data_IF_824783929618
#
_entry.id   IF_824783929618
#
_cell.length_a   1.000
_cell.length_b   1.000
_cell.length_c   1.000
_cell.angle_alpha   90.00
_cell.angle_beta   90.00
_cell.angle_gamma   90.00
#
_symmetry.space_group_name_H-M   'P 1'
#
loop_
_entity.id
_entity.type
_entity.pdbx_description
1 polymer ?
#
# COMPACT_ATOMS: atom_id res chain seq x y z
N UNK A 1 -5.22 -18.56 11.92
CA UNK A 1 -5.36 -17.71 13.77
C UNK A 1 -6.21 -16.62 13.16
N UNK A 2 -6.84 -15.52 13.91
CA UNK A 2 -7.23 -14.06 14.04
C UNK A 2 -6.06 -13.45 14.07
N UNK A 3 -6.67 -12.21 13.07
CA UNK A 3 -5.48 -10.76 13.32
C UNK A 3 -5.07 -10.81 14.32
N UNK A 4 -5.65 -10.35 15.45
CA UNK A 4 -4.64 -10.40 16.84
C UNK A 4 -3.95 -11.34 17.22
N UNK A 5 -4.07 -12.29 16.47
CA UNK A 5 -3.17 -13.65 17.38
C UNK A 5 -2.15 -13.28 16.78
N UNK A 6 -1.82 -13.28 15.35
CA UNK A 6 -0.88 -13.36 14.57
C UNK A 6 0.08 -12.14 14.90
N UNK A 7 -0.94 -10.88 15.42
CA UNK A 7 0.11 -9.59 15.75
C UNK A 7 0.65 -9.42 16.79
N UNK A 8 0.04 -10.71 18.51
CA UNK A 8 0.31 -10.91 19.34
C UNK A 8 1.80 -11.90 19.46
N UNK A 9 1.64 -13.09 18.96
CA UNK A 9 3.17 -13.81 18.35
C UNK A 9 3.88 -12.88 17.71
N UNK A 10 3.66 -12.06 16.70
CA UNK A 10 4.59 -10.95 16.26
C UNK A 10 5.44 -9.96 17.61
N UNK A 11 4.65 -9.84 18.21
CA UNK A 11 5.38 -8.98 19.34
C UNK A 11 5.84 -9.58 19.73
N UNK A 12 5.60 -11.28 20.09
CA UNK A 12 6.61 -11.80 21.68
C UNK A 12 7.98 -12.09 20.55
N UNK A 13 7.74 -12.59 19.20
CA UNK A 13 8.88 -12.79 18.38
C UNK A 13 9.84 -11.66 17.98
N UNK A 14 9.10 -10.54 17.91
CA UNK A 14 10.25 -9.43 17.93
C UNK A 14 11.03 -8.77 19.22
N UNK A 15 10.47 -8.77 20.55
CA UNK A 15 10.55 -8.69 21.94
C UNK A 15 12.13 -10.16 21.78
N UNK A 16 11.72 -10.94 21.99
CA UNK A 16 12.75 -12.55 21.77
C UNK A 16 13.73 -12.41 21.05
N UNK A 17 13.92 -11.74 19.98
CA UNK A 17 14.38 -11.80 19.04
C UNK A 17 15.28 -10.04 18.64
N UNK A 18 14.90 -9.92 19.42
CA UNK A 18 15.62 -8.28 19.24
C UNK A 18 15.42 -7.29 18.03
N UNK A 19 14.31 -7.78 17.28
CA UNK A 19 14.35 -7.34 15.71
C UNK A 19 14.31 -5.72 15.52
N UNK A 20 13.49 -4.98 16.55
CA UNK A 20 14.14 -3.67 16.62
C UNK A 20 15.13 -3.34 16.41
N UNK A 21 15.82 -4.07 17.28
CA UNK A 21 17.25 -2.96 17.42
C UNK A 21 18.13 -3.77 15.56
N UNK A 22 17.48 -4.92 15.51
CA UNK A 22 18.14 -5.36 14.68
C UNK A 22 17.90 -4.60 12.80
N UNK A 23 16.63 -4.40 13.06
CA UNK A 23 15.98 -3.27 11.57
C UNK A 23 16.32 -1.88 11.86
N UNK A 24 17.37 -0.90 12.89
CA UNK A 24 17.46 0.51 12.95
C UNK A 24 17.36 0.86 11.52
N UNK A 25 18.60 0.17 10.89
CA UNK A 25 18.71 0.64 9.63
C UNK A 25 17.59 0.70 8.66
N UNK A 26 16.61 -0.16 8.48
CA UNK A 26 15.62 -0.21 7.86
C UNK A 26 14.48 0.72 8.20
N UNK A 27 14.44 1.26 9.43
CA UNK A 27 13.61 2.18 10.29
C UNK A 27 14.39 3.25 9.60
N UNK A 28 15.87 4.12 9.90
CA UNK A 28 16.44 4.76 9.16
C UNK A 28 16.15 5.26 8.05
N UNK A 29 16.23 4.20 7.15
CA UNK A 29 16.09 4.35 5.65
C UNK A 29 14.59 4.76 5.35
N UNK A 30 13.21 4.09 5.57
CA UNK A 30 12.05 4.64 5.61
C UNK A 30 12.13 5.92 6.02
N UNK A 31 12.95 6.53 7.59
CA UNK A 31 12.24 7.77 7.39
C UNK A 31 12.97 9.31 6.55
N UNK A 32 14.53 8.62 6.21
CA UNK A 32 15.07 9.44 5.41
C UNK A 32 15.12 9.39 3.51
N UNK A 33 14.29 8.31 3.73
CA UNK A 33 14.60 8.06 1.80
C UNK A 33 12.95 7.68 1.20
N UNK A 34 11.74 7.76 2.43
CA UNK A 34 10.46 7.26 2.53
C UNK A 34 10.25 5.73 1.64
N UNK A 35 11.60 4.87 1.04
CA UNK A 35 11.44 3.41 1.46
C UNK A 35 12.66 2.63 1.90
N UNK A 36 12.87 1.28 1.95
CA UNK A 36 13.67 1.07 2.68
C UNK A 36 13.08 -0.76 1.86
N UNK A 37 14.75 -0.99 1.49
CA UNK A 37 14.72 -2.68 0.97
C UNK A 37 15.39 -3.36 1.81
N UNK A 38 15.07 -4.65 2.17
CA UNK A 38 15.72 -5.40 3.44
C UNK A 38 15.26 -7.14 2.44
N UNK A 39 15.89 -8.02 3.16
CA UNK A 39 15.86 -9.23 2.64
C UNK A 39 15.02 -10.56 4.41
N UNK A 40 14.14 -11.06 4.41
CA UNK A 40 13.28 -12.03 5.12
C UNK A 40 13.57 -13.27 4.88
N UNK A 41 13.41 -14.64 5.83
CA UNK A 41 13.72 -15.95 5.59
C UNK A 41 12.15 -16.13 5.46
N UNK A 42 12.14 -16.90 4.37
CA UNK A 42 10.44 -17.34 3.98
C UNK A 42 10.66 -18.61 4.08
N UNK A 43 9.48 -19.33 3.73
CA UNK A 43 8.66 -20.83 3.75
C UNK A 43 9.53 -21.65 3.10
N UNK A 44 10.67 -22.18 3.27
CA UNK A 44 11.08 -23.34 2.16
C UNK A 44 10.60 -24.13 1.09
N UNK A 45 9.16 -24.20 1.36
CA UNK A 45 8.15 -24.73 0.23
C UNK A 45 6.94 -24.27 0.58
N UNK A 46 6.50 -23.75 -0.59
CA UNK A 46 5.31 -23.07 -0.93
C UNK A 46 4.29 -23.81 -1.81
N UNK A 47 3.78 -23.19 -1.18
CA UNK A 47 2.19 -23.95 -1.83
C UNK A 47 2.19 -23.43 -3.34
N UNK A 48 1.23 -24.06 -4.22
CA UNK A 48 1.26 -23.22 -5.71
C UNK A 48 0.42 -22.07 -5.36
N UNK A 49 0.60 -21.09 -6.00
CA UNK A 49 0.51 -19.24 -5.85
C UNK A 49 -0.74 -19.25 -6.43
N UNK A 50 -2.20 -18.99 -5.33
CA UNK A 50 -3.20 -18.50 -5.71
C UNK A 50 -3.96 -18.41 -6.00
N UNK A 51 -4.01 -18.43 -7.75
CA UNK A 51 -4.43 -17.97 -8.93
C UNK A 51 -6.15 -18.02 -9.06
N UNK A 52 -6.73 -18.77 -8.42
CA UNK A 52 -8.01 -18.93 -8.39
C UNK A 52 -8.90 -18.08 -8.10
N UNK A 53 -8.74 -18.07 -5.99
CA UNK A 53 -8.93 -16.98 -5.27
C UNK A 53 -8.40 -16.01 -4.99
N UNK A 54 -7.33 -15.61 -4.66
CA UNK A 54 -6.00 -14.79 -4.42
C UNK A 54 -5.87 -15.27 -2.53
N UNK A 55 -6.71 -16.18 -2.40
CA UNK A 55 -6.38 -16.95 -0.66
C UNK A 55 -5.85 -18.25 -0.62
N UNK A 56 -5.19 -18.01 0.53
CA UNK A 56 -4.91 -19.48 1.44
C UNK A 56 -5.14 -19.75 3.09
N UNK A 57 -4.92 -20.56 3.37
CA UNK A 57 -4.77 -20.82 5.19
C UNK A 57 -3.44 -20.08 4.74
N UNK A 58 -3.28 -19.10 5.77
CA UNK A 58 -2.11 -18.24 6.17
C UNK A 58 -0.74 -19.21 6.64
N UNK A 59 -1.33 -20.47 7.96
CA UNK A 59 -0.71 -21.50 7.89
C UNK A 59 0.47 -22.62 7.16
N UNK A 60 -0.07 -22.13 5.89
CA UNK A 60 0.48 -22.69 4.76
C UNK A 60 2.07 -21.74 4.48
N UNK A 61 1.87 -21.18 4.92
CA UNK A 61 3.07 -19.87 4.89
C UNK A 61 3.42 -18.99 6.57
N UNK A 62 3.49 -20.10 7.04
CA UNK A 62 3.54 -19.50 8.42
C UNK A 62 5.01 -18.71 9.06
N UNK A 63 5.21 -19.59 8.20
CA UNK A 63 7.37 -18.64 8.73
C UNK A 63 7.33 -17.12 8.00
N UNK A 64 7.03 -17.10 6.56
CA UNK A 64 6.71 -15.52 5.94
C UNK A 64 5.70 -14.37 6.54
N UNK A 65 4.59 -15.03 7.16
CA UNK A 65 3.65 -14.19 7.82
C UNK A 65 3.95 -13.68 9.28
N UNK A 66 4.97 -14.75 9.72
CA UNK A 66 5.09 -14.16 10.94
C UNK A 66 6.68 -13.38 10.84
N UNK A 67 7.15 -13.64 9.74
CA UNK A 67 8.25 -12.72 9.27
C UNK A 67 8.28 -11.01 9.02
N UNK A 68 7.12 -11.35 8.02
CA UNK A 68 6.66 -10.07 7.32
C UNK A 68 5.78 -9.00 8.72
N UNK A 69 4.61 -9.38 9.52
CA UNK A 69 4.39 -8.79 10.16
C UNK A 69 5.17 -8.28 11.61
N UNK A 70 6.23 -9.31 12.00
CA UNK A 70 7.35 -9.45 12.88
C UNK A 70 7.95 -8.04 12.76
N UNK A 71 8.63 -7.63 11.41
CA UNK A 71 9.36 -7.03 10.70
C UNK A 71 8.44 -5.29 10.58
N UNK A 72 7.34 -5.58 10.42
CA UNK A 72 6.56 -4.49 10.63
C UNK A 72 6.63 -3.41 11.73
N UNK A 73 6.37 -4.69 13.14
CA UNK A 73 5.95 -4.33 14.38
C UNK A 73 7.54 -3.62 14.92
N UNK A 74 8.52 -4.25 14.47
CA UNK A 74 9.89 -4.13 15.30
C UNK A 74 10.28 -2.73 14.17
N UNK A 75 9.59 -1.96 13.23
CA UNK A 75 9.78 -1.00 12.61
C UNK A 75 8.85 0.10 13.64
N UNK A 76 8.11 -0.53 14.60
CA UNK A 76 6.64 0.63 15.44
C UNK A 76 5.55 0.81 14.65
N UNK A 77 5.69 -0.09 13.86
CA UNK A 77 4.19 -0.32 13.17
C UNK A 77 2.98 -0.92 13.52
N UNK A 78 2.07 -0.01 13.57
CA UNK A 78 0.83 -1.04 13.45
C UNK A 78 0.19 -1.61 12.49
N UNK A 79 0.40 -3.00 12.18
CA UNK A 79 -0.21 -3.35 11.26
C UNK A 79 -1.86 -3.27 10.84
N UNK A 80 -2.34 -2.91 10.08
CA UNK A 80 -4.00 -3.08 10.25
C UNK A 80 -4.16 -3.15 8.31
N UNK A 81 -5.92 -3.65 8.08
CA UNK A 81 -6.53 -3.99 6.86
C UNK A 81 -7.68 -3.28 7.18
N UNK A 82 -8.68 -2.79 6.30
CA UNK A 82 -9.48 -2.32 6.18
C UNK A 82 -10.77 -2.47 5.63
N UNK A 83 -12.02 -2.36 6.13
CA UNK A 83 -13.00 -2.82 5.87
C UNK A 83 -13.51 -2.82 4.28
N UNK A 84 -13.76 -4.02 3.60
CA UNK A 84 -14.23 -3.87 2.12
C UNK A 84 -13.14 -4.83 1.44
N UNK A 85 -11.93 -4.75 2.05
CA UNK A 85 -11.02 -5.47 1.29
C UNK A 85 -10.24 -6.99 1.98
N UNK A 86 -10.12 -7.69 1.31
CA UNK A 86 -9.22 -8.57 1.45
C UNK A 86 -9.69 -9.71 2.80
N UNK A 87 -11.23 -9.48 2.83
CA UNK A 87 -11.91 -10.23 3.66
C UNK A 87 -11.48 -10.08 5.36
N UNK A 88 -11.16 -8.96 5.39
CA UNK A 88 -10.11 -8.53 6.50
C UNK A 88 -9.07 -9.35 7.02
N UNK A 89 -8.80 -9.86 6.16
CA UNK A 89 -7.43 -10.47 7.03
C UNK A 89 -5.97 -9.74 6.63
N UNK A 90 -5.30 -9.22 7.38
CA UNK A 90 -4.10 -8.76 7.68
C UNK A 90 -3.09 -8.77 6.32
N UNK A 91 -3.03 -9.84 5.80
CA UNK A 91 -1.95 -10.23 4.79
C UNK A 91 -2.82 -10.32 3.48
N UNK A 92 -2.47 -9.86 2.64
CA UNK A 92 -3.01 -10.12 1.36
C UNK A 92 -1.76 -10.51 0.33
N UNK A 93 -2.48 -11.65 -0.38
CA UNK A 93 -1.53 -12.26 -1.66
C UNK A 93 -1.65 -11.20 -2.77
N UNK A 94 -0.58 -10.68 -3.14
CA UNK A 94 -0.83 -10.09 -4.38
C UNK A 94 0.11 -11.33 -5.62
N UNK A 95 -0.81 -11.38 -6.24
CA UNK A 95 -0.51 -12.42 -7.36
C UNK A 95 -1.52 -12.57 -8.39
N UNK A 96 -1.25 -12.99 -9.91
CA UNK A 96 -2.10 -13.41 -11.19
C UNK A 96 -3.54 -13.79 -10.81
N UNK A 97 -4.46 -13.32 -10.77
CA UNK A 97 -6.20 -14.09 -10.51
C UNK A 97 -6.47 -14.45 -12.18
N UNK A 98 -7.33 -15.18 -12.67
CA UNK A 98 -7.36 -15.83 -13.83
C UNK A 98 -8.83 -14.89 -13.99
N UNK A 99 -9.46 -14.39 -13.15
CA UNK A 99 -10.98 -14.33 -13.35
C UNK A 99 -10.41 -12.36 -13.37
N UNK A 100 -9.69 -12.13 -12.81
CA UNK A 100 -9.43 -10.49 -12.85
C UNK A 100 -8.19 -10.02 -14.30
N UNK A 101 -7.92 -11.01 -14.71
CA UNK A 101 -6.59 -10.46 -15.70
C UNK A 101 -7.24 -8.94 -16.56
N UNK A 102 -7.77 -8.92 -16.47
CA UNK A 102 -8.36 -7.51 -17.88
C UNK A 102 -8.41 -6.15 -16.34
N UNK A 103 -8.35 -6.69 -15.24
CA UNK A 103 -8.70 -5.39 -14.34
C UNK A 103 -7.46 -4.96 -13.98
N UNK A 104 -7.54 -3.44 -13.75
CA UNK A 104 -7.04 -2.60 -12.96
C UNK A 104 -6.37 -2.70 -11.67
N UNK A 105 -6.02 -3.77 -10.71
CA UNK A 105 -5.85 -3.81 -9.48
C UNK A 105 -4.14 -4.97 -8.97
N UNK A 106 -3.93 -5.06 -8.26
CA UNK A 106 -3.39 -6.10 -7.40
C UNK A 106 -3.20 -7.30 -7.91
N UNK A 107 -4.52 -7.63 -8.17
CA UNK A 107 -4.79 -9.25 -9.24
C UNK A 107 -4.53 -8.72 -10.86
N UNK A 108 -4.94 -7.95 -11.41
CA UNK A 108 -5.04 -7.66 -13.02
C UNK A 108 -3.26 -8.30 -13.23
N UNK A 109 -3.26 -8.46 -14.35
CA UNK A 109 -2.26 -8.67 -15.33
C UNK A 109 -1.61 -8.02 -16.48
N UNK A 110 -2.84 -7.72 -17.12
CA UNK A 110 -2.48 -7.50 -18.75
C UNK A 110 -2.82 -6.04 -18.57
N UNK A 111 -2.72 -4.96 -18.02
CA UNK A 111 -2.87 -3.53 -18.02
C UNK A 111 -1.61 -3.10 -17.18
N UNK A 112 -0.94 -2.25 -17.19
CA UNK A 112 -0.19 -1.49 -16.85
C UNK A 112 -0.98 -1.04 -15.52
N UNK A 113 -0.22 -1.76 -13.97
CA UNK A 113 -0.90 -0.70 -12.31
C UNK A 113 -0.23 1.01 -12.00
N UNK A 114 -0.87 2.02 -13.24
CA UNK A 114 -0.50 3.08 -13.31
C UNK A 114 0.23 3.80 -11.89
N UNK A 115 0.56 4.63 -11.63
CA UNK A 115 1.25 5.39 -10.73
C UNK A 115 0.02 5.76 -9.53
N UNK A 116 -0.32 5.12 -8.27
CA UNK A 116 -0.99 5.69 -7.43
C UNK A 116 -0.31 5.44 -5.65
N UNK A 117 -0.90 5.54 -4.78
CA UNK A 117 -1.17 5.65 -3.44
C UNK A 117 -2.20 4.41 -2.82
N UNK A 118 -2.13 4.02 -2.20
CA UNK A 118 -3.42 2.96 -1.47
C UNK A 118 -4.24 3.38 -0.71
N UNK A 119 -5.21 3.48 -1.02
CA UNK A 119 -6.87 3.94 0.10
C UNK A 119 -6.92 5.64 -0.05
N UNK A 120 -6.70 6.21 -1.54
CA UNK A 120 -6.39 7.21 -1.63
C UNK A 120 -7.70 8.12 -1.08
N UNK A 121 -8.84 7.45 -0.78
CA UNK A 121 -10.34 8.19 -0.32
C UNK A 121 -10.43 8.39 0.69
N UNK A 122 -9.20 7.49 1.72
CA UNK A 122 -9.29 7.62 3.11
C UNK A 122 -8.58 9.12 4.22
N UNK A 123 -8.22 9.59 5.07
CA UNK A 123 -7.68 10.98 5.45
C UNK A 123 -6.87 10.37 5.53
N UNK A 124 -5.67 11.38 4.59
CA UNK A 124 -4.39 11.96 4.85
C UNK A 124 -3.36 12.47 5.93
N UNK A 125 -2.27 12.48 6.06
CA UNK A 125 -1.71 13.36 7.03
C UNK A 125 -1.75 14.93 6.42
N UNK A 126 -2.07 15.55 7.57
CA UNK A 126 -2.03 16.99 7.74
C UNK A 126 -3.88 17.43 7.28
N UNK A 127 -4.53 16.13 7.30
CA UNK A 127 -6.07 16.50 7.34
C UNK A 127 -6.71 15.85 9.12
N UNK A 128 -7.54 16.15 9.35
CA UNK A 128 -8.38 15.96 10.57
C UNK A 128 -9.08 15.33 10.16
N UNK A 129 -8.62 13.82 10.93
CA UNK A 129 -9.26 12.95 10.84
C UNK A 129 -10.31 12.33 11.61
N UNK A 130 -11.59 12.17 11.04
CA UNK A 130 -12.40 11.48 12.02
C UNK A 130 -12.47 10.19 12.95
N UNK A 131 -12.06 9.92 14.13
CA UNK A 131 -12.06 9.42 15.27
C UNK A 131 -13.06 7.91 14.77
N UNK A 132 -14.08 7.74 13.94
CA UNK A 132 -14.64 6.67 13.43
C UNK A 132 -14.57 6.49 12.43
N UNK A 133 -13.36 6.74 11.94
CA UNK A 133 -13.26 6.34 10.47
C UNK A 133 -11.37 5.63 10.60
N UNK A 134 -11.32 4.33 9.94
CA UNK A 134 -9.84 4.47 9.26
C UNK A 134 -9.28 5.80 8.68
N UNK A 135 -7.86 5.75 9.00
CA UNK A 135 -7.08 6.73 8.34
C UNK A 135 -5.92 6.39 7.17
N UNK A 136 -5.56 6.66 5.68
CA UNK A 136 -4.95 6.08 5.09
C UNK A 136 -3.58 5.33 5.26
N UNK A 137 -3.33 4.86 5.00
CA UNK A 137 -1.86 3.77 5.54
C UNK A 137 -0.94 4.44 5.59
N UNK A 138 -0.63 4.61 6.76
CA UNK A 138 1.29 4.90 6.46
C UNK A 138 2.19 4.96 5.59
N UNK A 139 2.50 3.23 5.76
CA UNK A 139 3.50 2.31 5.01
C UNK A 139 2.79 0.98 4.33
N UNK A 140 3.16 0.58 3.62
CA UNK A 140 2.94 -0.29 2.58
C UNK A 140 4.09 -1.13 2.89
N UNK A 141 3.85 -2.70 3.13
CA UNK A 141 4.97 -3.51 2.55
C UNK A 141 4.60 -4.39 1.91
N UNK A 142 5.71 -5.00 0.74
CA UNK A 142 5.37 -5.92 0.05
C UNK A 142 6.61 -7.33 0.18
N UNK A 143 6.17 -8.40 0.56
CA UNK A 143 7.58 -9.51 0.82
C UNK A 143 7.32 -10.70 -0.29
N UNK A 144 8.25 -10.12 -1.17
CA UNK A 144 8.16 -11.24 -2.53
C UNK A 144 8.28 -13.06 -1.94
N UNK A 145 7.72 -13.92 -2.50
CA UNK A 145 7.57 -15.15 -2.24
C UNK A 145 7.84 -15.83 -3.50
N UNK A 146 7.53 -15.49 -4.77
CA UNK A 146 7.62 -15.82 -6.24
C UNK A 146 7.85 -14.80 -6.85
N UNK A 147 9.31 -14.70 -7.64
CA UNK A 147 9.54 -13.74 -8.56
C UNK A 147 9.02 -14.07 -9.77
N UNK A 148 8.80 -13.48 -10.84
CA UNK A 148 8.47 -13.19 -12.29
C UNK A 148 9.65 -12.44 -12.87
N UNK A 149 10.20 -13.02 -13.93
CA UNK A 149 11.75 -12.03 -14.62
C UNK A 149 10.91 -10.79 -15.45
N UNK A 150 11.47 -9.57 -15.22
CA UNK A 150 11.12 -8.20 -16.21
C UNK A 150 9.58 -7.91 -15.37
N UNK A 151 9.22 -8.68 -14.01
CA UNK A 151 8.13 -8.01 -13.58
C UNK A 151 8.18 -7.30 -12.27
N UNK A 152 8.69 -5.78 -12.58
CA UNK A 152 9.15 -4.62 -11.36
C UNK A 152 7.79 -3.94 -10.24
N UNK A 153 8.46 -4.40 -9.38
CA UNK A 153 7.66 -3.44 -8.47
C UNK A 153 8.28 -1.61 -8.77
N UNK A 154 8.26 -0.54 -9.11
CA UNK A 154 8.33 0.59 -9.39
C UNK A 154 7.81 1.43 -8.68
N UNK A 155 8.80 1.92 -7.50
CA UNK A 155 8.59 3.76 -6.90
C UNK A 155 8.84 4.69 -7.50
N UNK A 156 8.07 5.93 -6.99
CA UNK A 156 8.30 7.34 -7.71
C UNK A 156 8.32 8.27 -6.31
N UNK A 157 9.27 8.54 -6.27
CA UNK A 157 9.05 9.37 -4.90
C UNK A 157 8.51 10.65 -5.04
N UNK A 158 6.92 11.29 -3.96
CA UNK A 158 6.36 12.48 -4.56
C UNK A 158 7.79 13.98 -4.16
N UNK A 159 8.68 13.76 -4.04
CA UNK A 159 9.21 15.12 -3.43
C UNK A 159 10.17 15.10 -5.32
N UNK A 160 10.69 13.97 -5.73
CA UNK A 160 10.85 13.80 -7.31
C UNK A 160 10.02 14.57 -8.28
N UNK A 161 8.35 14.33 -7.65
CA UNK A 161 7.24 14.70 -8.89
C UNK A 161 7.08 16.32 -8.68
N UNK A 162 7.48 16.47 -7.28
CA UNK A 162 7.23 18.27 -6.81
C UNK A 162 8.18 18.90 -7.34
N UNK A 163 9.40 18.14 -7.43
CA UNK A 163 10.51 19.70 -8.31
C UNK A 163 9.94 19.35 -9.40
N UNK A 164 8.90 18.96 -10.14
CA UNK A 164 8.60 18.97 -11.73
C UNK A 164 7.95 19.84 -11.85
N UNK A 165 7.04 20.67 -10.75
CA UNK A 165 5.77 21.17 -10.81
C UNK A 165 5.76 22.74 -10.31
N UNK A 166 5.28 23.86 -11.06
CA UNK A 166 5.33 25.22 -10.29
C UNK A 166 4.81 25.16 -9.12
N UNK A 167 5.60 25.96 -8.01
CA UNK A 167 4.70 26.79 -6.69
C UNK A 167 3.00 26.95 -7.20
N UNK A 168 2.67 27.43 -8.40
CA UNK A 168 1.21 27.66 -8.64
C UNK A 168 0.43 26.39 -8.80
N UNK A 169 1.05 25.37 -9.39
CA UNK A 169 0.41 23.62 -9.99
C UNK A 169 0.36 23.29 -8.25
N UNK A 170 1.68 23.81 -7.75
CA UNK A 170 1.55 23.15 -5.84
C UNK A 170 -0.12 23.31 -5.16
N UNK A 171 0.25 24.33 -5.16
CA UNK A 171 -1.20 25.76 -4.41
C UNK A 171 -2.26 25.29 -5.18
N UNK A 172 -2.89 25.18 -6.49
CA UNK A 172 -3.78 24.20 -7.20
C UNK A 172 -3.76 22.93 -6.54
N UNK A 173 -3.08 21.91 -6.78
CA UNK A 173 -3.48 20.51 -6.20
C UNK A 173 -3.36 20.62 -4.81
N UNK A 174 -3.29 21.53 -3.70
CA UNK A 174 -3.61 21.60 -2.39
C UNK A 174 -5.41 22.19 -2.59
N UNK A 175 -6.12 22.53 -3.10
CA UNK A 175 -6.97 23.25 -2.83
C UNK A 175 -8.01 21.71 -2.80
N UNK A 176 -8.78 22.07 -1.67
CA UNK A 176 -9.83 20.92 -1.80
C UNK A 176 -11.06 20.70 -2.80
N UNK A 177 -10.68 20.93 -4.19
CA UNK A 177 -11.61 20.73 -5.44
C UNK A 177 -11.23 19.37 -6.16
N UNK A 178 -10.56 18.40 -5.62
CA UNK A 178 -10.57 17.34 -6.32
C UNK A 178 -11.62 15.74 -5.26
N UNK A 179 -12.13 15.00 -6.37
CA UNK A 179 -13.47 13.93 -6.12
C UNK A 179 -12.01 12.77 -6.38
N UNK A 180 -12.46 11.80 -5.14
CA UNK A 180 -11.72 10.38 -5.74
C UNK A 180 -12.37 9.72 -5.33
N UNK A 181 -12.51 8.57 -6.42
CA UNK A 181 -12.84 7.56 -6.26
C UNK A 181 -12.59 6.28 -5.52
N UNK A 182 -13.16 5.78 -4.79
CA UNK A 182 -12.68 4.33 -3.88
C UNK A 182 -11.67 3.51 -5.16
N UNK A 183 -10.72 2.77 -4.71
CA UNK A 183 -10.17 1.93 -5.40
C UNK A 183 -11.16 0.38 -5.53
N UNK A 184 -11.24 -0.23 -6.71
CA UNK A 184 -11.95 -0.71 -7.45
C UNK A 184 -11.34 -2.33 -5.78
N UNK A 185 -10.47 -2.11 -5.30
CA UNK A 185 -10.14 -3.39 -4.38
C UNK A 185 -11.17 -3.17 -3.42
N UNK A 186 -12.07 -2.52 -3.60
CA UNK A 186 -13.24 -2.73 -2.13
C UNK A 186 -14.56 -3.14 -2.86
N UNK A 187 -14.65 -4.25 -2.90
CA UNK A 187 -15.72 -4.72 -3.43
C UNK A 187 -17.28 -4.37 -2.75
N UNK A 188 -17.89 -4.44 -3.71
CA UNK A 188 -19.20 -3.33 -4.08
C UNK A 188 -19.68 -1.76 -3.63
N UNK A 189 -18.62 -1.21 -3.75
CA UNK A 189 -18.88 -0.14 -2.83
C UNK A 189 -18.06 1.28 -4.12
N UNK A 190 -19.19 1.62 -5.01
CA UNK A 190 -18.52 2.84 -6.10
C UNK A 190 -19.05 4.30 -5.26
N UNK A 191 -17.82 4.20 -3.81
CA UNK A 191 -18.18 5.57 -3.11
C UNK A 191 -16.91 6.33 -4.02
N UNK A 192 -17.14 7.41 -3.69
CA UNK A 192 -16.33 8.94 -3.74
C UNK A 192 -16.36 9.97 -2.84
N UNK A 193 -15.61 10.37 -2.79
CA UNK A 193 -15.78 11.45 -1.29
C UNK A 193 -14.82 13.02 -1.92
N UNK A 194 -15.59 13.69 -2.44
CA UNK A 194 -15.57 15.27 -2.84
C UNK A 194 -14.82 15.98 -1.52
N UNK A 195 -14.19 17.35 -2.21
CA UNK A 195 -13.67 18.64 -1.86
C UNK A 195 -12.62 18.05 -1.61
N UNK A 196 -12.12 16.85 -1.29
CA UNK A 196 -10.38 16.84 -1.16
C UNK A 196 -9.16 17.08 -1.65
N UNK A 197 -8.26 18.05 -1.12
CA UNK A 197 -7.28 18.18 -1.72
C UNK A 197 -6.30 16.87 -2.65
N UNK A 198 -5.80 17.13 -3.57
CA UNK A 198 -4.71 16.25 -3.88
C UNK A 198 -3.45 16.47 -3.19
N UNK A 199 -2.56 17.33 -2.95
CA UNK A 199 -1.34 17.49 -1.80
C UNK A 199 -1.74 18.14 -0.49
N UNK A 200 -1.40 17.47 0.71
CA UNK A 200 -1.63 18.28 2.30
C UNK A 200 0.00 18.67 2.39
N UNK A 201 0.12 19.56 3.10
CA UNK A 201 1.43 19.59 4.13
C UNK A 201 0.77 19.61 5.35
N UNK A 202 1.96 18.91 5.93
CA UNK A 202 2.28 19.02 7.43
C UNK A 202 3.67 18.44 8.00
N UNK A 203 3.86 19.62 8.93
CA UNK A 203 5.65 19.82 9.11
C UNK A 203 6.75 19.52 8.50
N UNK A 204 6.02 20.52 7.46
CA UNK A 204 7.15 20.99 6.31
C UNK A 204 7.14 20.40 4.96
N UNK A 205 6.73 18.81 5.59
CA UNK A 205 6.73 17.96 4.49
C UNK A 205 5.46 18.20 3.30
N UNK A 206 4.85 17.57 2.03
CA UNK A 206 4.07 17.16 1.41
C UNK A 206 3.33 16.10 1.74
N UNK A 207 1.83 15.74 1.47
CA UNK A 207 1.51 14.36 1.08
C UNK A 207 0.61 14.10 0.55
N UNK A 208 0.45 12.98 0.01
CA UNK A 208 -0.44 12.76 -1.54
C UNK A 208 -1.63 11.52 -1.47
N UNK A 209 -2.70 11.65 -2.41
CA UNK A 209 -3.35 10.73 -2.16
C UNK A 209 -3.60 10.48 -3.90
N UNK A 210 -2.14 10.71 -4.59
CA UNK A 210 -2.21 10.26 -6.21
C UNK A 210 -2.91 8.89 -6.15
N UNK A 211 -3.94 8.91 -7.12
CA UNK A 211 -4.12 7.81 -7.83
C UNK A 211 -4.46 8.45 -9.53
N UNK A 212 -3.70 7.60 -10.13
CA UNK A 212 -4.00 7.73 -11.74
C UNK A 212 -5.28 7.68 -12.41
N UNK A 213 -5.58 6.95 -12.37
CA UNK A 213 -7.43 6.92 -12.18
C UNK A 213 -8.76 7.01 -11.39
N UNK A 214 -8.25 6.74 -10.32
CA UNK A 214 -9.38 7.14 -9.72
C UNK A 214 -9.64 8.74 -9.07
N UNK A 215 -8.91 9.84 -9.54
CA UNK A 215 -8.95 11.22 -9.05
C UNK A 215 -9.36 12.00 -10.23
N UNK A 216 -10.22 12.92 -9.93
CA UNK A 216 -10.99 13.93 -11.14
C UNK A 216 -11.33 15.09 -10.17
N UNK A 217 -11.52 16.21 -11.43
CA UNK A 217 -12.03 17.51 -10.66
C UNK A 217 -12.73 18.10 -12.01
N UNK A 218 -13.48 19.25 -11.05
CA UNK A 218 -14.32 19.81 -12.56
C UNK A 218 -14.02 21.22 -12.80
N UNK A 219 -12.99 21.37 -11.99
CA UNK A 219 -12.02 22.90 -12.21
C UNK A 219 -11.16 23.09 -13.16
N UNK A 220 -11.09 23.63 -13.88
CA UNK A 220 -10.28 23.89 -15.08
C UNK A 220 -8.56 23.66 -15.13
N UNK A 221 -8.51 24.62 -13.83
CA UNK A 221 -7.04 25.31 -13.33
C UNK A 221 -6.55 24.50 -12.75
N UNK A 222 -7.41 23.48 -11.58
CA UNK A 222 -7.11 22.41 -11.04
C UNK A 222 -7.00 21.02 -12.24
N UNK A 223 -6.98 20.88 -12.63
CA UNK A 223 -7.48 19.50 -14.06
C UNK A 223 -6.22 20.08 -14.59
N UNK A 224 -5.71 21.27 -14.85
CA UNK A 224 -4.42 21.29 -15.80
C UNK A 224 -3.27 20.79 -14.87
N UNK A 225 -3.52 21.53 -13.69
CA UNK A 225 -2.38 21.03 -12.55
C UNK A 225 -2.11 19.52 -12.65
N UNK A 226 -3.34 18.79 -12.50
CA UNK A 226 -3.65 17.15 -12.13
C UNK A 226 -2.86 16.75 -13.52
N UNK A 227 -3.27 17.16 -14.87
CA UNK A 227 -2.80 16.75 -16.02
C UNK A 227 -1.28 16.51 -16.41
N UNK A 228 -0.57 17.94 -15.41
CA UNK A 228 0.75 17.94 -15.36
C UNK A 228 1.47 16.78 -14.72
N UNK A 229 0.76 16.47 -13.10
CA UNK A 229 1.25 15.74 -12.27
C UNK A 229 1.48 14.48 -12.94
N UNK A 230 0.07 13.76 -13.47
CA UNK A 230 0.41 12.84 -14.25
C UNK A 230 1.09 12.43 -15.49
N UNK A 231 1.24 13.58 -16.23
CA UNK A 231 2.23 13.32 -17.37
C UNK A 231 3.73 13.24 -16.86
N UNK A 232 3.62 13.90 -15.23
CA UNK A 232 5.27 13.83 -14.89
C UNK A 232 5.29 12.64 -13.92
N UNK A 233 4.10 11.82 -13.49
CA UNK A 233 4.07 10.54 -13.01
C UNK A 233 3.93 9.64 -14.06
N UNK A 234 4.04 9.89 -15.27
CA UNK A 234 4.63 8.31 -16.34
C UNK A 234 6.50 9.04 -16.63
N UNK A 235 6.69 9.85 -16.42
CA UNK A 235 8.19 9.74 -17.30
C UNK A 235 9.43 8.59 -16.23
N UNK A 236 9.37 7.37 -16.71
CA UNK A 236 10.10 6.40 -16.48
C UNK A 236 10.89 6.75 -15.55
N UNK A 237 11.85 7.93 -16.47
CA UNK A 237 13.21 8.69 -15.57
C UNK A 237 13.11 8.72 -14.56
N UNK A 238 11.96 8.99 -13.81
CA UNK A 238 11.82 8.96 -11.97
C UNK A 238 11.42 8.17 -11.26
N UNK A 239 11.38 6.96 -11.93
CA UNK A 239 11.09 5.13 -11.23
C UNK A 239 11.94 4.56 -10.69
N UNK A 240 12.11 4.06 -9.41
CA UNK A 240 12.89 3.41 -8.95
C UNK A 240 12.38 1.55 -9.33
N UNK A 241 13.05 0.73 -10.02
CA UNK A 241 12.25 -0.30 -10.50
C UNK A 241 13.59 -1.25 -9.40
N UNK A 242 12.44 -2.19 -9.18
CA UNK A 242 12.62 -3.55 -8.33
C UNK A 242 12.05 -4.93 -8.89
N UNK A 243 13.08 -5.55 -8.96
CA UNK A 243 12.73 -7.02 -9.51
C UNK A 243 12.77 -7.72 -8.41
N UNK A 244 11.54 -8.08 -7.43
CA UNK A 244 11.86 -8.61 -5.94
C UNK A 244 12.37 -10.27 -5.92
N UNK A 245 13.42 -10.55 -5.42
CA UNK A 245 13.38 -12.08 -5.80
C UNK A 245 12.71 -12.53 -4.19
N UNK A 246 12.52 -13.73 -4.31
CA UNK A 246 12.24 -14.82 -2.92
C UNK A 246 12.95 -14.47 -2.28
N UNK A 247 12.53 -13.96 -0.66
CA UNK A 247 12.53 -13.40 0.48
C UNK A 247 12.85 -11.87 0.43
N UNK A 248 13.20 -11.04 -0.63
CA UNK A 248 13.23 -9.63 -0.82
C UNK A 248 11.90 -8.69 -0.11
N UNK A 249 12.18 -7.55 0.48
CA UNK A 249 11.07 -7.36 0.98
C UNK A 249 11.56 -5.59 0.36
N UNK A 250 10.27 -5.05 0.19
CA UNK A 250 9.97 -3.42 0.14
C UNK A 250 8.86 -3.22 1.15
N UNK A 251 9.25 -1.88 1.82
CA UNK A 251 8.77 -0.70 2.53
C UNK A 251 8.86 0.24 1.87
N UNK A 252 7.70 1.08 2.18
CA UNK A 252 7.57 2.44 1.49
C UNK A 252 6.23 3.04 2.02
N UNK A 253 6.65 4.38 2.49
CA UNK A 253 5.69 5.87 2.99
C UNK A 253 4.88 5.34 1.98
N UNK A 254 3.39 5.46 2.29
CA UNK A 254 2.26 5.13 0.81
C UNK A 254 2.55 6.86 0.41
N UNK A 255 1.83 6.75 1.17
CA UNK A 255 1.42 8.85 1.04
C UNK A 255 2.35 9.77 0.66
N UNK A 256 3.63 9.49 0.73
CA UNK A 256 4.71 9.98 0.22
C UNK A 256 5.96 8.98 -0.82
N UNK A 257 5.00 8.27 -1.74
CA UNK A 257 5.62 7.24 -2.64
C UNK A 257 4.50 6.59 -3.37
N UNK A 258 4.25 6.56 -4.97
CA UNK A 258 3.40 6.64 -5.66
C UNK A 258 4.10 5.38 -5.82
N UNK A 259 3.28 4.15 -6.33
CA UNK A 259 3.96 2.84 -6.81
C UNK A 259 2.81 2.21 -7.63
N UNK A 260 4.02 1.37 -8.50
CA UNK A 260 3.17 0.97 -9.94
C UNK A 260 3.89 -0.46 -10.23
N UNK A 261 3.20 -1.21 -11.24
CA UNK A 261 3.49 -2.74 -11.78
C UNK A 261 3.56 -2.82 -13.11
N UNK A 262 4.35 -2.69 -13.47
CA UNK A 262 4.38 -3.29 -15.57
C UNK A 262 3.85 -4.39 -15.43
N UNK A 263 3.31 -4.26 -17.14
CA UNK A 263 1.97 -5.43 -17.45
C UNK A 263 2.75 -6.58 -17.72
N UNK A 264 2.46 -7.66 -17.12
CA UNK A 264 2.92 -8.94 -17.39
C UNK A 264 1.98 -10.28 -17.90
N UNK A 265 2.19 -11.33 -18.48
CA UNK A 265 2.12 -12.41 -18.95
C UNK A 265 1.91 -13.45 -17.47
N UNK A 266 1.06 -14.08 -17.11
CA UNK A 266 0.96 -14.83 -15.68
C UNK A 266 1.39 -16.10 -16.52
N UNK A 267 1.50 -17.67 -16.14
CA UNK A 267 1.78 -18.96 -16.77
C UNK A 267 0.39 -19.72 -15.96
N UNK A 268 -0.49 -19.22 -15.25
CA UNK A 268 -1.10 -20.03 -14.60
C UNK A 268 -1.24 -21.17 -13.93
N UNK A 269 0.35 -21.86 -13.66
CA UNK A 269 0.97 -22.63 -13.49
C UNK A 269 1.25 -23.34 -11.80
N UNK A 270 1.23 -22.52 -11.37
CA UNK A 270 0.77 -22.71 -9.88
C UNK A 270 2.32 -21.85 -9.33
N UNK A 271 3.28 -21.27 -10.34
CA UNK A 271 4.32 -21.03 -9.77
C UNK A 271 4.59 -19.44 -10.36
N UNK A 272 3.37 -18.98 -10.67
CA UNK A 272 3.57 -17.14 -10.97
C UNK A 272 3.57 -16.22 -9.73
N UNK A 273 3.84 -15.26 -10.24
CA UNK A 273 4.96 -14.05 -9.43
C UNK A 273 3.89 -14.27 -8.10
N UNK A 274 4.24 -13.76 -6.98
CA UNK A 274 3.47 -13.98 -5.78
C UNK A 274 4.02 -13.13 -4.58
N UNK A 275 3.30 -11.99 -4.29
CA UNK A 275 4.13 -11.16 -3.24
C UNK A 275 3.05 -11.44 -1.79
N UNK A 276 3.08 -11.54 -0.43
CA UNK A 276 2.51 -10.78 0.61
C UNK A 276 2.38 -8.92 0.63
N UNK A 277 1.17 -8.60 0.64
CA UNK A 277 1.15 -7.00 1.37
C UNK A 277 0.65 -7.14 2.51
N UNK A 278 1.43 -6.05 3.25
CA UNK A 278 0.60 -5.61 4.60
C UNK A 278 0.38 -3.79 4.82
N UNK A 279 -0.11 -3.69 5.00
CA UNK A 279 -0.32 -2.18 5.96
C UNK A 279 -0.04 -1.52 7.10
N UNK A 280 0.84 -0.62 7.42
CA UNK A 280 1.13 -0.22 8.86
C UNK A 280 0.58 1.01 8.83
N UNK A 281 0.03 1.35 9.71
CA UNK A 281 0.07 2.97 10.94
C UNK A 281 1.48 2.83 11.73
N UNK A 282 1.51 4.35 11.53
CA UNK A 282 2.84 4.77 12.24
C UNK A 282 2.40 4.81 13.95
N UNK A 283 1.04 5.29 14.47
CA UNK A 283 0.31 5.06 15.54
C UNK A 283 -1.20 4.29 15.44
N UNK A 284 -1.12 3.65 16.71
CA UNK A 284 -2.60 3.05 16.85
C UNK A 284 -3.90 3.76 16.59
N UNK A 285 -4.70 3.05 16.06
CA UNK A 285 -5.88 3.32 15.46
C UNK A 285 -7.26 3.41 17.14
N UNK A 286 -7.74 4.55 16.59
CA UNK A 286 -8.61 4.56 17.38
C UNK A 286 -9.91 3.50 17.80
N UNK A 287 -10.08 2.94 18.71
CA UNK A 287 -11.07 2.01 18.87
C UNK A 287 -12.65 2.38 17.97
N UNK A 288 -12.89 3.44 17.95
CA UNK A 288 -14.10 4.14 17.44
C UNK A 288 -14.32 3.77 15.91
N UNK A 289 -12.86 3.53 15.48
CA UNK A 289 -12.78 3.48 14.05
C UNK A 289 -12.51 1.90 13.13
N UNK A 290 -12.92 1.17 14.75
CA UNK A 290 -12.57 -0.57 14.29
C UNK A 290 -13.89 -0.87 13.97
N UNK A 291 -13.61 -1.80 13.12
CA UNK A 291 -15.15 -2.89 12.46
C UNK A 291 -15.91 -3.35 13.70
N UNK A 292 -15.09 -3.90 14.35
CA UNK A 292 -15.55 -5.02 15.58
C UNK A 292 -14.74 -4.62 16.62
N UNK A 293 -15.29 -5.03 17.89
CA UNK A 293 -14.58 -4.56 19.33
C UNK A 293 -13.35 -5.68 19.20
N UNK A 294 -13.80 -7.21 18.95
CA UNK A 294 -13.00 -8.04 18.57
C UNK A 294 -11.97 -8.35 17.76
N UNK A 295 -11.95 -7.15 17.03
CA UNK A 295 -10.31 -7.08 15.74
C UNK A 295 -9.74 -5.88 16.07
N UNK A 296 -8.62 -5.50 16.49
CA UNK A 296 -7.95 -4.21 16.60
C UNK A 296 -7.17 -3.77 15.33
N UNK A 297 -7.02 -4.58 14.30
CA UNK A 297 -6.27 -4.59 13.29
C UNK A 297 -7.57 -3.78 11.93
N UNK A 298 -8.94 -4.12 11.95
CA UNK A 298 -9.84 -4.00 11.18
C UNK A 298 -10.16 -2.73 11.30
N UNK A 299 -10.01 -1.51 9.90
CA UNK A 299 -10.57 -0.47 10.52
C UNK A 299 -11.43 -0.26 9.17
N UNK A 300 -12.43 0.62 9.77
CA UNK A 300 -14.29 1.27 8.75
C UNK A 300 -13.47 1.98 7.90
N UNK A 301 -14.13 1.69 6.86
CA UNK A 301 -13.70 3.08 5.86
C UNK A 301 -14.90 3.62 5.52
N UNK A 302 -16.01 3.89 5.84
CA UNK A 302 -17.54 4.61 5.70
C UNK A 302 -17.90 4.67 6.98
N UNK A 303 -18.70 6.09 7.00
CA UNK A 303 -19.43 6.48 8.27
C UNK A 303 -21.00 5.48 8.11
N UNK A 304 -21.11 4.62 8.61
CA UNK A 304 -22.45 3.89 9.11
C UNK A 304 -23.69 5.20 8.97
#
# INVERSE_FOLDING_TARGET
MTNNQYYFEAQQYVDKYHLAEKYQTQLQELITQDFSVTNLEIDARLPHTPVESGFIHLELIARSVRELISFNVALGLYPVVYEGENDGQLIRNVCPKKSTQFHISSHGSSLDFFPHVDNPDLPIVGEIASSKIGRCPDTLTLLSLRSQDNVFTSLLLLDDILENLSDDDIKLLSQPLFKVKRPDSFEKDNISINNLPLLTKHNGRYYSRFDYHNISTTDSLCLKALNKFREISLNERLWKRFNLKPGELIIFNNQRTLHTRNKFTPKFNGNDRWLLRLFGLRERPSENSLVSYNCNHHLKTKLN
#
